data_IF_211035749941
#
_entry.id   IF_211035749941
#
_cell.length_a   1.000
_cell.length_b   1.000
_cell.length_c   1.000
_cell.angle_alpha   90.00
_cell.angle_beta   90.00
_cell.angle_gamma   90.00
#
_symmetry.space_group_name_H-M   'P 1'
#
loop_
_entity.id
_entity.type
_entity.pdbx_description
1 polymer ?
#
# COMPACT_ATOMS: atom_id res chain seq x y z
N UNK A 1 6.66 -12.33 -5.95
CA UNK A 1 6.50 -11.42 -5.99
C UNK A 1 6.14 -10.46 -5.14
N UNK A 2 6.09 -9.68 -4.33
CA UNK A 2 5.70 -8.77 -3.91
C UNK A 2 5.21 -7.83 -3.97
N UNK A 3 3.80 -7.29 -3.74
CA UNK A 3 3.36 -5.94 -4.14
C UNK A 3 2.88 -5.04 -2.85
N UNK A 4 3.58 -3.66 -3.00
CA UNK A 4 3.04 -2.88 -1.72
C UNK A 4 1.62 -2.39 -2.34
N UNK A 5 1.03 -2.54 -1.44
CA UNK A 5 -0.29 -1.17 -2.39
C UNK A 5 -0.59 -0.04 -0.67
N UNK A 6 -0.37 0.92 -1.24
CA UNK A 6 -0.46 1.82 -0.46
C UNK A 6 -1.30 2.74 -0.99
N UNK A 7 -2.20 4.20 -0.36
CA UNK A 7 -3.21 5.06 -1.06
C UNK A 7 -3.37 6.21 0.14
N UNK A 8 -4.22 7.17 -0.37
CA UNK A 8 -4.82 7.85 0.26
C UNK A 8 -5.95 7.12 1.23
N UNK A 9 -6.69 7.92 2.42
CA UNK A 9 -7.41 7.56 3.31
C UNK A 9 -8.90 8.11 2.25
N UNK A 10 -8.79 8.96 1.77
CA UNK A 10 -9.99 9.92 1.24
C UNK A 10 -9.73 9.23 -0.26
N UNK A 11 -9.47 8.13 -0.75
CA UNK A 11 -9.54 7.46 -2.13
C UNK A 11 -10.74 6.52 -1.91
N UNK A 12 -11.80 7.02 -2.75
CA UNK A 12 -12.81 6.30 -2.63
C UNK A 12 -13.07 5.25 -4.15
N UNK A 13 -12.72 5.30 -5.26
CA UNK A 13 -12.39 4.61 -6.61
C UNK A 13 -12.01 3.22 -5.89
N UNK A 14 -12.94 2.41 -5.35
CA UNK A 14 -12.83 0.59 -5.53
C UNK A 14 -12.20 0.11 -6.79
N UNK A 15 -13.02 0.60 -7.57
CA UNK A 15 -13.42 -0.27 -9.35
C UNK A 15 -11.91 0.28 -9.49
N UNK A 16 -11.12 1.28 -9.80
CA UNK A 16 -9.56 1.43 -10.32
C UNK A 16 -8.68 0.62 -9.60
N UNK A 17 -8.83 0.46 -8.18
CA UNK A 17 -7.79 -0.50 -7.40
C UNK A 17 -8.29 -1.91 -7.60
N UNK A 18 -9.05 -2.56 -7.71
CA UNK A 18 -9.56 -3.85 -8.37
C UNK A 18 -9.30 -4.32 -9.78
N UNK A 19 -9.17 -3.01 -10.53
CA UNK A 19 -8.83 -3.39 -12.10
C UNK A 19 -7.58 -3.12 -12.24
N UNK A 20 -6.77 -2.21 -11.18
CA UNK A 20 -5.34 -2.22 -11.41
C UNK A 20 -4.72 -3.91 -10.87
N UNK A 21 -5.23 -4.10 -9.44
CA UNK A 21 -4.79 -5.55 -8.65
C UNK A 21 -4.93 -6.85 -9.64
N UNK A 22 -5.89 -6.98 -10.43
CA UNK A 22 -6.80 -7.84 -10.94
C UNK A 22 -5.98 -7.72 -12.81
N UNK A 23 -4.69 -7.22 -12.79
CA UNK A 23 -3.78 -7.26 -13.89
C UNK A 23 -2.12 -8.00 -13.33
N UNK A 24 -2.32 -8.45 -12.10
CA UNK A 24 -1.08 -8.80 -11.30
C UNK A 24 -0.44 -10.45 -11.62
N UNK A 25 0.07 -10.49 -11.94
CA UNK A 25 0.37 -11.92 -12.15
C UNK A 25 -0.17 -12.96 -11.02
N UNK A 26 -0.59 -14.18 -11.11
CA UNK A 26 -0.76 -15.10 -10.03
C UNK A 26 0.61 -15.18 -9.23
N UNK A 27 -0.25 -15.89 -7.69
CA UNK A 27 0.44 -15.93 -6.88
C UNK A 27 1.44 -14.96 -6.18
N UNK A 28 0.92 -13.58 -6.29
CA UNK A 28 1.71 -12.15 -5.94
C UNK A 28 1.02 -12.28 -4.39
N UNK A 29 2.02 -11.99 -3.67
CA UNK A 29 1.95 -11.46 -2.42
C UNK A 29 1.47 -9.86 -2.24
N UNK A 30 0.55 -9.57 -2.02
CA UNK A 30 -0.05 -8.14 -1.28
C UNK A 30 0.59 -7.76 0.20
N UNK A 31 1.08 -7.08 0.08
CA UNK A 31 1.97 -5.91 1.32
C UNK A 31 1.02 -4.77 1.60
N UNK A 32 0.47 -4.50 2.84
CA UNK A 32 -1.00 -3.68 2.88
C UNK A 32 -0.98 -3.11 4.73
N UNK A 33 -0.78 -1.71 4.69
CA UNK A 33 -0.95 -1.04 6.00
C UNK A 33 -2.47 -1.39 6.96
N UNK A 34 -3.29 -1.86 6.23
CA UNK A 34 -4.33 -1.80 7.14
C UNK A 34 -5.00 -0.69 7.38
N UNK A 35 -4.90 0.18 6.73
CA UNK A 35 -5.12 1.88 6.98
C UNK A 35 -6.32 1.78 6.26
N UNK A 36 -7.51 2.91 6.88
CA UNK A 36 -8.72 3.05 6.05
C UNK A 36 -8.17 3.48 4.55
N UNK A 37 -9.53 3.89 3.82
CA UNK A 37 -9.21 4.02 1.95
C UNK A 37 -8.16 2.78 1.13
N UNK A 38 -7.35 2.85 0.76
CA UNK A 38 -6.99 1.99 -0.22
C UNK A 38 -6.35 0.62 0.22
N UNK A 39 -5.27 0.89 1.63
CA UNK A 39 -5.04 0.09 2.24
C UNK A 39 -6.47 -1.27 2.89
N UNK A 40 -7.36 -0.90 3.07
CA UNK A 40 -8.17 -2.21 3.32
C UNK A 40 -8.59 -2.52 2.24
N UNK A 41 -9.31 -1.95 1.06
CA UNK A 41 -9.88 -2.38 0.29
C UNK A 41 -9.07 -3.01 -0.93
N UNK A 42 -7.39 -3.01 -0.79
CA UNK A 42 -6.49 -3.55 -1.73
C UNK A 42 -6.18 -4.67 -1.10
N UNK A 43 -6.15 -5.27 0.43
CA UNK A 43 -6.10 -6.75 1.08
C UNK A 43 -7.52 -7.41 0.77
N UNK A 44 -8.92 -6.65 0.99
CA UNK A 44 -10.09 -7.02 0.45
C UNK A 44 -10.05 -7.89 -0.87
N UNK A 45 -9.58 -6.91 -1.86
CA UNK A 45 -9.47 -7.35 -3.31
C UNK A 45 -8.60 -8.49 -3.24
N UNK A 46 -7.03 -7.74 -2.83
CA UNK A 46 -6.49 -9.15 -2.78
C UNK A 46 -6.84 -10.79 -2.60
N UNK A 47 -7.49 -10.60 -0.91
CA UNK A 47 -8.19 -12.24 -0.62
C UNK A 47 -9.49 -12.68 -1.57
N UNK A 48 -10.17 -11.74 -2.09
CA UNK A 48 -10.96 -12.04 -2.81
C UNK A 48 -10.33 -12.88 -4.61
N UNK A 49 -9.15 -12.25 -4.81
CA UNK A 49 -8.37 -13.22 -5.98
C UNK A 49 -7.66 -14.05 -5.45
N UNK A 50 -7.88 -14.36 -4.24
CA UNK A 50 -6.95 -15.54 -3.81
C UNK A 50 -5.25 -15.40 -3.61
N UNK A 51 -5.05 -13.85 -3.27
CA UNK A 51 -3.63 -13.81 -3.48
C UNK A 51 -3.29 -13.95 -1.97
N UNK A 52 -1.77 -13.96 -1.36
CA UNK A 52 -1.41 -13.60 0.03
C UNK A 52 -1.55 -12.08 0.12
N UNK A 53 -2.39 -11.92 1.67
CA UNK A 53 -2.17 -10.74 2.04
C UNK A 53 -1.80 -10.67 3.47
N UNK A 54 -0.47 -9.41 3.35
CA UNK A 54 0.22 -9.27 4.62
C UNK A 54 -0.09 -8.04 4.93
N UNK A 55 -0.66 -8.01 6.20
CA UNK A 55 -1.18 -6.21 6.74
C UNK A 55 -0.12 -6.08 7.86
N UNK A 56 0.24 -4.66 8.23
CA UNK A 56 0.97 -4.10 8.97
C UNK A 56 0.27 -2.67 9.45
N UNK A 57 -0.38 -3.24 10.80
CA UNK A 57 -1.03 -1.84 11.34
C UNK A 57 -0.23 -1.26 12.01
N UNK A 58 -0.40 -0.12 11.84
CA UNK A 58 0.32 1.17 12.64
C UNK A 58 0.16 1.20 13.86
N UNK A 59 0.97 0.86 14.82
CA UNK A 59 1.10 0.94 16.24
C UNK A 59 0.94 2.52 16.46
N UNK A 60 -0.49 3.07 16.43
CA UNK A 60 -0.51 3.84 17.26
C UNK A 60 -0.61 4.31 18.81
N UNK A 61 -0.82 3.33 19.27
CA UNK A 61 -0.56 3.59 21.11
C UNK A 61 0.54 3.48 21.70
N UNK A 62 1.88 2.91 20.57
CA UNK A 62 3.11 2.55 21.09
C UNK A 62 3.49 3.99 20.44
N UNK A 63 3.62 4.55 19.48
CA UNK A 63 4.26 5.47 18.79
C UNK A 63 3.56 6.81 18.22
N UNK A 64 2.34 7.19 18.11
CA UNK A 64 2.08 8.33 18.18
C UNK A 64 1.82 8.40 17.00
N UNK A 65 1.62 9.78 16.89
CA UNK A 65 1.84 10.85 15.60
C UNK A 65 2.72 9.98 14.08
N UNK A 66 4.31 9.19 14.99
CA UNK A 66 4.98 8.38 14.01
C UNK A 66 4.78 7.70 13.80
N UNK A 67 3.55 6.58 14.00
CA UNK A 67 3.12 4.95 13.95
C UNK A 67 2.98 4.67 12.77
N UNK A 68 2.68 5.99 11.54
CA UNK A 68 2.33 5.30 10.26
C UNK A 68 3.46 5.58 9.23
N UNK A 69 4.62 5.92 9.67
CA UNK A 69 5.56 7.01 8.91
C UNK A 69 6.15 5.48 9.24
N UNK A 70 6.60 4.93 10.93
CA UNK A 70 7.53 3.80 11.34
C UNK A 70 6.59 2.42 10.21
N UNK A 71 5.52 2.62 10.33
CA UNK A 71 4.71 1.08 9.62
C UNK A 71 5.21 0.93 7.84
N UNK A 72 5.30 2.41 7.93
CA UNK A 72 5.82 2.35 5.87
C UNK A 72 7.09 1.92 5.71
N UNK A 73 8.08 2.29 7.33
CA UNK A 73 9.46 1.16 6.80
C UNK A 73 9.69 -0.09 7.14
N UNK A 74 8.85 -0.73 8.17
CA UNK A 74 8.67 -1.60 7.83
C UNK A 74 8.10 -2.93 7.08
N UNK A 75 7.01 -1.97 5.88
CA UNK A 75 6.67 -2.68 4.80
C UNK A 75 7.61 -2.78 3.90
N UNK A 76 8.46 -2.00 3.76
CA UNK A 76 9.21 -1.73 2.45
C UNK A 76 10.26 -2.80 3.07
N UNK A 77 10.96 -2.95 4.17
CA UNK A 77 11.94 -3.59 4.90
C UNK A 77 11.84 -5.35 4.20
N UNK A 78 10.19 -5.42 4.02
CA UNK A 78 10.17 -6.68 3.28
C UNK A 78 10.58 -7.01 2.04
N UNK A 79 10.91 -5.89 1.38
CA UNK A 79 11.94 -6.09 0.20
C UNK A 79 10.53 -6.50 -1.07
N UNK A 80 9.60 -5.28 -0.60
CA UNK A 80 8.14 -5.30 -2.37
C UNK A 80 9.62 -5.19 -3.62
N UNK A 81 8.61 -5.78 -4.44
CA UNK A 81 9.32 -5.94 -6.22
C UNK A 81 8.58 -4.05 -6.78
N UNK A 82 7.45 -4.38 -6.39
CA UNK A 82 7.07 -3.11 -6.89
C UNK A 82 5.69 -2.28 -5.86
N UNK A 83 6.04 -0.93 -5.56
CA UNK A 83 4.98 0.03 -5.04
C UNK A 83 3.88 0.05 -5.88
N UNK A 84 2.96 -0.07 -5.29
CA UNK A 84 1.37 1.02 -6.02
C UNK A 84 0.88 1.90 -5.23
N UNK A 85 1.05 2.86 -5.58
CA UNK A 85 0.48 4.44 -4.85
C UNK A 85 -0.88 4.91 -5.13
N UNK A 86 -1.90 4.35 -4.65
CA UNK A 86 -3.40 5.46 -4.98
C UNK A 86 -3.38 6.77 -4.84
N UNK A 87 -2.93 7.75 -5.33
CA UNK A 87 -2.93 8.99 -4.24
C UNK A 87 -3.77 10.40 -4.91
N UNK A 88 -4.63 10.77 -3.88
CA UNK A 88 -5.80 11.76 -3.77
C UNK A 88 -5.35 13.00 -2.81
N UNK A 89 -5.37 14.28 -3.42
CA UNK A 89 -5.41 15.49 -2.80
C UNK A 89 -3.75 14.92 -2.13
N UNK A 90 -3.95 15.72 -0.97
CA UNK A 90 -2.28 15.83 0.29
C UNK A 90 -2.30 14.73 1.16
N UNK A 91 -1.97 13.77 0.63
CA UNK A 91 -1.63 12.68 1.64
C UNK A 91 0.30 12.43 1.87
N UNK A 92 0.55 12.94 3.18
CA UNK A 92 1.66 13.04 4.09
C UNK A 92 2.17 11.65 3.81
N UNK A 93 1.22 10.61 4.25
CA UNK A 93 1.22 8.83 4.45
C UNK A 93 2.26 8.40 2.99
N UNK A 94 1.03 8.32 2.14
CA UNK A 94 1.47 8.24 0.95
C UNK A 94 2.59 8.91 0.27
N UNK A 95 3.07 9.82 0.29
CA UNK A 95 3.86 10.64 -0.44
C UNK A 95 5.38 10.09 0.11
N UNK A 96 4.60 9.83 1.67
CA UNK A 96 6.39 9.30 2.81
C UNK A 96 7.15 7.98 1.89
N UNK A 97 5.49 6.79 1.90
CA UNK A 97 5.71 5.69 1.40
C UNK A 97 6.70 5.81 -0.04
N UNK A 98 6.03 6.85 -0.74
CA UNK A 98 6.98 6.92 -2.68
C UNK A 98 8.39 7.41 -1.96
N UNK A 99 8.50 8.21 -1.38
CA UNK A 99 9.22 8.76 -1.38
C UNK A 99 11.09 7.93 -0.35
N UNK A 100 10.40 6.92 0.09
CA UNK A 100 11.38 5.89 1.16
C UNK A 100 11.28 4.25 -0.20
N UNK A 101 10.06 4.37 -1.02
CA UNK A 101 10.49 3.44 -1.70
C UNK A 101 11.66 3.63 -2.91
N UNK A 102 11.86 4.93 -3.24
CA UNK A 102 12.10 5.58 -4.36
C UNK A 102 13.73 5.41 -3.92
N UNK A 103 13.99 6.05 -2.71
CA UNK A 103 15.51 5.85 -2.25
C UNK A 103 15.67 4.26 -2.05
N UNK A 104 15.01 3.66 -1.87
CA UNK A 104 14.98 2.22 -1.72
C UNK A 104 15.56 1.36 -3.99
N UNK A 105 15.07 2.25 -4.25
CA UNK A 105 15.44 2.00 -5.92
C UNK A 105 14.35 0.83 -6.34
N UNK A 106 13.39 0.52 -5.37
CA UNK A 106 12.34 -0.16 -5.62
C UNK A 106 11.36 0.79 -6.68
N UNK A 107 10.54 0.05 -7.99
CA UNK A 107 9.89 0.86 -8.67
C UNK A 107 8.09 1.06 -7.99
N UNK A 108 7.80 2.55 -8.62
CA UNK A 108 6.55 2.79 -7.71
C UNK A 108 6.04 3.26 -9.11
N UNK A 109 4.86 2.64 -8.84
CA UNK A 109 3.74 3.31 -9.74
C UNK A 109 2.73 4.10 -9.39
N UNK A 110 2.34 5.40 -9.22
CA UNK A 110 1.21 6.35 -8.97
C UNK A 110 0.48 6.34 -9.73
N UNK A 111 -0.91 6.27 -9.14
CA UNK A 111 -2.15 6.37 -9.89
C UNK A 111 -2.51 7.85 -9.20
N UNK A 112 -3.30 8.73 -9.56
CA UNK A 112 -3.37 9.91 -9.35
C UNK A 112 -4.89 9.97 -9.47
N UNK A 113 -5.66 10.78 -8.88
CA UNK A 113 -6.90 11.24 -9.17
C UNK A 113 -7.13 12.67 -8.77
#
# INVERSE_FOLDING_TARGET
>A
MKVLVCGSRQWTDWESIEKRLCMLPAGITIISGAARGVDGIAAAIGRKLGLEVREFPAEWNKFGRSAGYRRNLVMLEQDPDLVIAFHVGNSPGTAHAIEHARKRKIPVEVIRR
#
